data_IF_027120208775
#
_entry.id   IF_027120208775
#
_cell.length_a   1.000
_cell.length_b   1.000
_cell.length_c   1.000
_cell.angle_alpha   90.00
_cell.angle_beta   90.00
_cell.angle_gamma   90.00
#
_symmetry.space_group_name_H-M   'P 1'
#
loop_
_entity.id
_entity.type
_entity.pdbx_description
1 polymer ?
#
# COMPACT_ATOMS: atom_id res chain seq x y z
N UNK A 1 -95.27 51.75 17.04
CA UNK A 1 -95.07 51.44 15.65
C UNK A 1 -93.81 50.69 15.55
N UNK A 2 -93.84 49.43 15.30
CA UNK A 2 -92.74 48.58 15.14
C UNK A 2 -92.01 49.15 13.46
N UNK A 3 -90.87 49.15 13.76
CA UNK A 3 -90.12 49.35 12.63
C UNK A 3 -89.43 47.87 12.28
N UNK A 4 -89.69 47.16 11.23
CA UNK A 4 -88.77 46.12 10.67
C UNK A 4 -87.83 46.53 9.83
N UNK A 5 -86.79 46.45 9.83
CA UNK A 5 -85.89 46.60 9.17
C UNK A 5 -84.98 45.35 8.39
N UNK A 6 -85.50 45.18 7.00
CA UNK A 6 -85.15 44.22 6.02
C UNK A 6 -83.66 43.59 6.04
N UNK A 7 -83.02 42.83 6.85
CA UNK A 7 -81.94 42.22 5.82
C UNK A 7 -82.28 41.62 4.37
N UNK A 8 -81.32 42.66 3.43
CA UNK A 8 -81.26 41.99 2.33
C UNK A 8 -79.80 40.93 2.35
N UNK A 9 -79.82 39.67 1.89
CA UNK A 9 -79.19 38.32 2.03
C UNK A 9 -78.53 38.57 0.46
N UNK A 10 -77.39 38.77 0.50
CA UNK A 10 -76.79 39.08 -1.24
C UNK A 10 -76.51 37.45 -0.62
N UNK A 11 -76.98 36.46 -1.85
CA UNK A 11 -76.40 35.27 -2.39
C UNK A 11 -75.25 35.60 -3.41
N UNK A 12 -74.12 35.58 -2.99
CA UNK A 12 -73.32 35.53 -4.13
C UNK A 12 -73.13 34.12 -4.61
N UNK A 13 -74.27 33.64 -5.78
CA UNK A 13 -73.76 32.62 -6.69
C UNK A 13 -71.68 33.00 -7.17
N UNK A 14 -70.87 32.39 -6.61
CA UNK A 14 -69.49 32.39 -7.93
C UNK A 14 -69.27 31.13 -7.88
N UNK A 15 -69.23 31.10 -9.13
CA UNK A 15 -68.88 29.90 -10.01
C UNK A 15 -67.24 28.95 -9.45
N UNK A 16 -67.72 27.91 -9.00
CA UNK A 16 -66.90 27.15 -8.85
C UNK A 16 -66.39 26.59 -9.96
N UNK A 17 -65.44 27.37 -10.89
CA UNK A 17 -64.61 26.65 -11.96
C UNK A 17 -63.68 25.92 -11.59
N UNK A 18 -64.12 24.49 -11.98
CA UNK A 18 -62.49 23.79 -11.79
C UNK A 18 -61.45 24.35 -12.25
N UNK A 19 -60.83 24.55 -11.53
CA UNK A 19 -59.31 24.74 -12.25
C UNK A 19 -58.92 23.83 -11.39
N UNK A 20 -58.43 23.05 -12.47
CA UNK A 20 -57.00 22.35 -11.87
C UNK A 20 -55.90 22.91 -11.37
N UNK A 21 -55.87 23.34 -10.58
CA UNK A 21 -54.96 23.66 -9.28
C UNK A 21 -54.15 22.33 -9.10
N UNK A 22 -53.36 22.03 -10.30
CA UNK A 22 -52.13 21.45 -10.03
C UNK A 22 -51.82 21.38 -9.28
N UNK A 23 -51.64 20.47 -7.86
CA UNK A 23 -50.64 20.43 -6.86
C UNK A 23 -49.17 20.90 -7.18
N UNK A 24 -49.13 22.14 -7.56
CA UNK A 24 -47.54 22.17 -7.69
C UNK A 24 -47.08 22.48 -6.30
N UNK A 25 -46.39 21.43 -5.64
CA UNK A 25 -45.72 21.13 -4.96
C UNK A 25 -45.41 21.83 -3.82
N UNK A 26 -45.94 22.03 -2.68
CA UNK A 26 -45.52 21.51 -1.51
C UNK A 26 -43.78 21.06 -1.81
N UNK A 27 -43.15 21.26 -2.69
CA UNK A 27 -41.99 20.81 -2.49
C UNK A 27 -41.18 22.38 -1.90
N UNK A 28 -41.24 22.43 -0.83
CA UNK A 28 -40.48 23.36 0.56
C UNK A 28 -38.90 22.25 0.03
N UNK A 29 -38.56 22.63 -0.79
CA UNK A 29 -37.02 22.14 -0.78
C UNK A 29 -36.52 22.65 0.88
N UNK A 30 -36.28 22.02 1.55
CA UNK A 30 -35.90 22.04 2.65
C UNK A 30 -34.54 22.71 2.91
N UNK A 31 -34.18 23.97 2.59
CA UNK A 31 -32.95 24.19 2.78
C UNK A 31 -32.25 23.81 4.32
N UNK A 32 -31.77 22.43 3.49
CA UNK A 32 -30.09 21.81 4.24
C UNK A 32 -29.38 23.24 4.66
N UNK A 33 -29.42 22.80 6.43
CA UNK A 33 -28.52 23.80 7.18
C UNK A 33 -27.30 22.68 6.64
N UNK A 34 -26.61 23.78 5.76
CA UNK A 34 -25.08 23.59 5.98
C UNK A 34 -24.27 23.65 7.32
N UNK A 35 -24.02 22.60 7.74
CA UNK A 35 -23.01 22.78 8.58
C UNK A 35 -21.81 22.08 8.57
N UNK A 36 -20.80 22.71 8.34
CA UNK A 36 -19.27 21.92 8.50
C UNK A 36 -18.61 21.90 9.29
N UNK A 37 -18.86 22.08 10.36
CA UNK A 37 -18.55 22.37 11.98
C UNK A 37 -17.43 21.41 11.88
N UNK A 38 -16.10 21.49 11.92
CA UNK A 38 -14.78 20.43 12.63
C UNK A 38 -14.73 19.49 11.70
N UNK A 39 -15.34 19.69 10.08
CA UNK A 39 -15.18 18.49 8.63
C UNK A 39 -14.13 19.36 8.27
N UNK A 40 -12.78 18.21 7.36
CA UNK A 40 -12.13 18.44 6.89
C UNK A 40 -12.45 18.62 5.50
N UNK A 41 -11.57 19.20 4.56
CA UNK A 41 -11.80 19.38 3.51
C UNK A 41 -10.62 18.92 2.89
N UNK A 42 -10.46 18.24 1.74
CA UNK A 42 -9.38 17.92 1.07
C UNK A 42 -9.41 18.32 -0.46
N UNK A 43 -8.50 19.26 -1.17
CA UNK A 43 -8.21 19.23 -2.28
C UNK A 43 -8.45 18.76 -3.33
N UNK A 44 -9.11 18.30 -4.55
CA UNK A 44 -8.87 17.25 -5.47
C UNK A 44 -9.33 17.07 -6.80
N UNK A 45 -8.54 16.24 -7.91
CA UNK A 45 -7.92 17.50 -8.90
C UNK A 45 -9.40 16.07 -10.19
N UNK A 46 -10.29 17.24 -10.85
CA UNK A 46 -10.90 16.19 -12.13
C UNK A 46 -9.94 15.92 -13.16
N UNK A 47 -10.08 14.41 -13.46
CA UNK A 47 -9.32 13.95 -15.37
C UNK A 47 -10.13 13.99 -15.64
N UNK A 48 -9.80 13.98 -16.91
CA UNK A 48 -10.18 13.37 -18.34
C UNK A 48 -11.22 12.67 -18.61
N UNK A 49 -10.97 11.78 -17.66
CA UNK A 49 -11.79 10.51 -17.65
C UNK A 49 -13.27 10.37 -16.84
N UNK A 50 -13.37 12.07 -16.39
CA UNK A 50 -14.60 12.48 -15.05
C UNK A 50 -14.10 11.82 -13.94
N UNK A 51 -12.98 10.79 -13.61
CA UNK A 51 -12.96 10.63 -12.45
C UNK A 51 -11.98 11.68 -11.28
N UNK A 52 -12.56 11.85 -10.03
CA UNK A 52 -12.07 12.70 -9.35
C UNK A 52 -10.80 12.04 -8.37
N UNK A 53 -9.46 12.51 -8.76
CA UNK A 53 -8.08 11.83 -8.12
C UNK A 53 -8.31 12.61 -6.82
N UNK A 54 -8.00 11.48 -6.05
CA UNK A 54 -7.28 11.88 -4.66
C UNK A 54 -5.46 11.61 -4.52
N UNK A 55 -5.12 12.48 -4.80
CA UNK A 55 -3.16 11.71 -4.38
C UNK A 55 -2.99 11.91 -3.10
N UNK A 56 -2.68 10.74 -2.31
CA UNK A 56 -2.78 10.41 -0.91
C UNK A 56 -0.96 10.94 -0.78
N UNK A 57 -0.19 11.38 -1.48
CA UNK A 57 1.06 11.87 -1.07
C UNK A 57 1.30 12.70 -0.23
N UNK A 58 1.45 12.60 0.87
CA UNK A 58 2.52 13.26 1.99
C UNK A 58 1.83 14.70 2.16
N UNK A 59 1.38 14.79 3.47
CA UNK A 59 1.47 16.10 3.97
C UNK A 59 0.57 18.05 3.01
N UNK A 60 0.96 17.60 2.18
CA UNK A 60 1.16 18.58 1.26
C UNK A 60 -0.16 19.31 0.36
N UNK A 61 -1.39 18.43 0.68
CA UNK A 61 -2.89 18.36 0.23
C UNK A 61 -3.61 19.77 0.60
N UNK A 62 -3.51 20.55 -0.06
CA UNK A 62 -4.69 21.69 -0.12
C UNK A 62 -5.62 21.65 1.00
N UNK A 63 -6.13 21.61 1.48
CA UNK A 63 -7.56 21.45 2.89
C UNK A 63 -7.68 22.71 3.57
N UNK A 64 -9.15 22.73 3.80
CA UNK A 64 -9.23 23.72 4.40
C UNK A 64 -10.27 22.45 5.61
N UNK A 65 -10.06 23.26 6.85
CA UNK A 65 -11.04 22.51 8.70
C UNK A 65 -11.34 23.96 9.03
N UNK A 66 -12.92 23.56 9.27
CA UNK A 66 -14.03 24.76 9.52
C UNK A 66 -14.18 24.42 10.55
N UNK A 67 -13.90 25.32 11.52
CA UNK A 67 -14.65 25.39 13.13
C UNK A 67 -15.18 26.28 13.28
N UNK A 68 -15.76 26.57 14.07
CA UNK A 68 -17.10 27.19 14.99
C UNK A 68 -16.90 29.04 14.49
N UNK A 69 -15.79 29.32 14.58
CA UNK A 69 -15.34 30.56 14.26
C UNK A 69 -14.48 31.17 13.71
N UNK A 70 -13.98 30.17 13.16
CA UNK A 70 -12.30 29.65 12.39
C UNK A 70 -12.26 28.70 11.48
N UNK A 71 -11.32 29.34 10.28
CA UNK A 71 -10.91 28.44 9.62
C UNK A 71 -9.70 28.27 9.31
N UNK A 72 -9.03 26.43 9.73
CA UNK A 72 -7.59 26.64 8.75
C UNK A 72 -7.53 26.36 7.63
N UNK A 73 -7.06 26.58 6.83
CA UNK A 73 -6.19 26.36 6.02
C UNK A 73 -4.76 26.12 5.45
N UNK A 74 -4.62 25.26 4.93
CA UNK A 74 -3.38 24.13 4.89
C UNK A 74 -2.93 24.56 3.24
N UNK A 75 -2.14 24.97 2.65
CA UNK A 75 -1.57 24.91 1.32
C UNK A 75 -0.47 23.72 0.86
N UNK A 76 -0.35 23.48 2.13
CA UNK A 76 0.94 22.27 2.47
C UNK A 76 1.87 22.66 2.79
N UNK A 77 2.70 23.23 1.98
CA UNK A 77 3.89 24.02 2.44
C UNK A 77 3.51 25.36 3.29
N UNK A 78 2.38 26.21 3.65
CA UNK A 78 2.12 27.15 4.28
C UNK A 78 0.82 26.61 4.42
N UNK A 79 0.69 27.42 6.13
CA UNK A 79 -1.04 27.46 6.45
C UNK A 79 -1.07 28.50 7.21
N UNK A 80 -2.33 28.41 7.14
CA UNK A 80 -2.96 30.21 7.60
C UNK A 80 -4.29 29.93 8.81
N UNK A 81 -4.46 30.31 9.95
CA UNK A 81 -5.13 30.29 10.62
C UNK A 81 -6.53 31.70 10.74
N UNK A 82 -7.38 31.44 9.84
CA UNK A 82 -8.55 33.25 9.90
C UNK A 82 -9.84 32.39 11.11
N UNK A 83 -9.93 33.92 11.44
CA UNK A 83 -11.16 34.35 12.39
C UNK A 83 -12.58 34.04 11.08
N UNK A 84 -13.62 33.44 11.85
CA UNK A 84 -14.76 33.58 10.51
C UNK A 84 -15.48 35.61 10.89
N UNK A 85 -15.10 36.68 10.14
CA UNK A 85 -15.80 37.81 10.13
C UNK A 85 -17.39 37.91 9.84
N UNK A 86 -17.47 37.16 9.03
CA UNK A 86 -18.98 36.95 8.52
C UNK A 86 -19.43 35.90 7.98
N UNK A 87 -20.52 35.43 8.64
CA UNK A 87 -21.26 34.08 7.42
C UNK A 87 -22.33 34.77 6.80
N UNK A 88 -22.57 34.72 5.35
CA UNK A 88 -23.48 34.63 4.82
C UNK A 88 -24.40 33.47 4.30
N UNK A 89 -25.54 32.93 4.20
CA UNK A 89 -25.88 31.60 4.33
C UNK A 89 -26.77 32.10 2.82
N UNK A 90 -26.58 31.26 1.17
CA UNK A 90 -27.53 31.23 0.04
C UNK A 90 -28.50 30.25 -0.27
N UNK A 91 -28.89 29.84 -1.02
CA UNK A 91 -29.60 28.97 -1.29
C UNK A 91 -28.60 28.02 -1.41
N UNK A 92 -27.74 27.82 -2.29
CA UNK A 92 -26.91 26.74 -2.60
C UNK A 92 -25.45 27.02 -2.62
N UNK A 93 -24.96 27.76 -1.57
CA UNK A 93 -23.59 28.42 -1.09
C UNK A 93 -23.92 29.32 0.46
N UNK A 94 -22.29 29.15 0.82
CA UNK A 94 -21.88 29.92 2.03
C UNK A 94 -20.92 31.22 1.22
N UNK A 95 -21.07 32.40 1.88
CA UNK A 95 -20.10 32.84 1.77
C UNK A 95 -19.46 33.09 2.77
N UNK A 96 -18.56 33.17 3.16
CA UNK A 96 -17.53 33.31 4.51
C UNK A 96 -16.31 34.33 4.25
N UNK A 97 -16.49 35.43 4.98
CA UNK A 97 -15.51 36.71 5.14
C UNK A 97 -14.26 36.21 6.10
N UNK A 98 -13.00 36.25 5.68
CA UNK A 98 -11.89 35.99 6.60
C UNK A 98 -11.03 37.24 6.91
N UNK A 99 -10.30 37.44 8.52
CA UNK A 99 -9.59 37.86 8.98
C UNK A 99 -8.62 37.42 9.26
N UNK A 100 -7.07 37.45 9.32
CA UNK A 100 -6.14 36.66 10.05
C UNK A 100 -6.29 36.67 11.53
N UNK A 101 -6.22 35.62 12.14
CA UNK A 101 -6.41 35.45 13.34
C UNK A 101 -5.94 35.96 14.44
N UNK A 102 -4.50 36.28 13.80
CA UNK A 102 -2.87 37.05 14.80
C UNK A 102 -3.16 38.80 14.93
N UNK A 103 -3.25 39.10 13.25
CA UNK A 103 -3.51 40.72 13.29
C UNK A 103 -4.69 41.39 12.67
N UNK A 104 -5.33 40.06 13.13
CA UNK A 104 -6.93 40.59 12.41
C UNK A 104 -7.08 41.67 10.85
N UNK A 105 -5.90 41.19 10.01
CA UNK A 105 -5.60 42.17 8.94
C UNK A 105 -6.48 40.91 8.28
N UNK A 106 -7.61 41.51 6.77
CA UNK A 106 -8.15 41.44 5.98
C UNK A 106 -7.31 40.59 4.45
N UNK A 107 -7.04 39.70 4.71
CA UNK A 107 -6.19 38.58 3.58
C UNK A 107 -6.25 39.84 2.43
N UNK A 108 -5.02 39.66 1.76
CA UNK A 108 -5.09 40.52 0.22
C UNK A 108 -5.01 38.96 -0.99
N UNK A 109 -5.18 38.08 -0.58
CA UNK A 109 -5.59 36.27 -1.04
C UNK A 109 -6.95 36.39 -1.48
N UNK A 110 -7.29 35.37 -2.22
CA UNK A 110 -8.79 34.73 -2.32
C UNK A 110 -9.34 34.41 -1.18
N UNK A 111 -8.69 34.07 0.25
CA UNK A 111 -9.10 33.94 1.60
C UNK A 111 -9.82 34.71 2.10
N UNK A 112 -9.61 36.21 1.79
CA UNK A 112 -10.60 37.19 2.42
C UNK A 112 -12.04 36.66 2.08
N UNK A 113 -12.10 35.96 1.39
CA UNK A 113 -13.69 35.94 0.52
C UNK A 113 -14.40 34.47 0.47
N UNK A 114 -13.91 33.24 1.21
CA UNK A 114 -14.63 31.93 1.19
C UNK A 114 -15.73 31.45 0.51
N UNK A 115 -15.95 31.41 -0.78
CA UNK A 115 -17.10 30.40 -0.87
C UNK A 115 -17.19 29.11 -1.25
N UNK A 116 -18.59 28.62 -0.96
CA UNK A 116 -18.62 27.07 -0.31
C UNK A 116 -20.28 26.92 -1.18
N UNK A 117 -19.46 25.88 -1.90
CA UNK A 117 -20.98 25.39 -3.55
C UNK A 117 -21.16 23.95 -3.04
N UNK A 118 -21.77 23.18 -2.47
CA UNK A 118 -22.18 21.76 -2.93
C UNK A 118 -22.38 21.46 -3.95
N UNK A 119 -21.72 20.35 -4.75
CA UNK A 119 -21.62 19.86 -6.36
C UNK A 119 -22.48 19.02 -6.51
N UNK A 120 -23.00 18.09 -5.18
CA UNK A 120 -23.81 17.24 -5.25
C UNK A 120 -25.17 16.97 -4.16
N UNK A 121 -26.13 16.56 -3.94
CA UNK A 121 -26.57 16.35 -3.00
C UNK A 121 -26.59 15.61 -1.21
N UNK A 122 -25.44 14.94 -2.04
CA UNK A 122 -24.92 14.02 -0.61
C UNK A 122 -23.69 15.41 0.12
N UNK A 123 -23.51 16.49 -0.49
CA UNK A 123 -22.50 16.93 0.32
C UNK A 123 -20.81 16.65 -0.32
N UNK A 124 -20.44 15.63 -0.93
CA UNK A 124 -19.44 14.75 -0.69
C UNK A 124 -18.76 15.57 -1.69
N UNK A 125 -18.92 16.37 -2.70
CA UNK A 125 -17.84 17.43 -3.23
C UNK A 125 -18.75 19.10 -2.74
N UNK A 126 -17.33 19.52 -2.54
CA UNK A 126 -17.91 21.14 -2.62
C UNK A 126 -16.93 21.48 -3.45
N UNK A 127 -17.32 22.90 -3.85
CA UNK A 127 -16.47 23.85 -4.51
C UNK A 127 -16.30 24.84 -3.58
N UNK A 128 -14.63 25.00 -3.47
CA UNK A 128 -14.41 25.95 -2.32
C UNK A 128 -13.64 27.04 -3.07
N UNK A 129 -14.45 28.37 -3.45
CA UNK A 129 -13.58 29.26 -4.35
C UNK A 129 -13.59 28.67 -5.90
N UNK A 130 -12.69 28.10 -6.49
CA UNK A 130 -12.54 27.66 -8.00
C UNK A 130 -11.99 26.55 -7.63
N UNK A 131 -11.78 25.50 -6.53
CA UNK A 131 -11.23 24.59 -6.57
C UNK A 131 -12.09 23.08 -6.06
N UNK A 132 -12.16 22.22 -6.21
CA UNK A 132 -13.03 20.74 -5.60
C UNK A 132 -12.14 20.75 -4.82
N UNK A 133 -13.23 20.46 -3.59
CA UNK A 133 -12.69 19.18 -2.43
C UNK A 133 -13.71 18.61 -2.30
N UNK A 134 -13.52 17.34 -2.05
CA UNK A 134 -13.89 16.23 -1.05
C UNK A 134 -13.82 16.42 0.71
N UNK A 135 -15.09 16.40 1.65
CA UNK A 135 -14.97 16.54 2.62
C UNK A 135 -14.54 14.54 3.00
N UNK A 136 -13.68 14.50 3.94
CA UNK A 136 -13.03 13.93 4.82
C UNK A 136 -13.86 12.30 5.03
N UNK A 137 -15.10 12.86 5.75
CA UNK A 137 -16.14 12.13 5.92
C UNK A 137 -16.45 10.70 4.49
N UNK A 138 -15.95 11.27 3.37
CA UNK A 138 -16.00 10.63 2.41
C UNK A 138 -15.21 10.46 1.86
N UNK A 139 -13.51 10.79 2.32
CA UNK A 139 -12.43 10.20 1.50
C UNK A 139 -12.27 9.13 1.69
N UNK A 140 -12.78 8.32 2.18
CA UNK A 140 -12.46 6.64 2.23
C UNK A 140 -13.03 5.56 0.74
N UNK A 141 -14.12 7.03 -0.11
CA UNK A 141 -14.97 6.43 -0.79
C UNK A 141 -14.16 7.20 -2.28
N UNK A 142 -13.21 7.51 -2.44
CA UNK A 142 -12.59 7.60 -3.83
C UNK A 142 -11.95 6.42 -4.04
N UNK A 143 -11.56 5.98 -5.11
CA UNK A 143 -10.46 5.32 -5.60
C UNK A 143 -9.17 5.94 -5.62
N UNK A 144 -8.60 5.25 -4.60
CA UNK A 144 -6.82 5.54 -4.31
C UNK A 144 -6.28 4.84 -5.60
N UNK A 145 -5.81 6.09 -6.63
CA UNK A 145 -5.32 5.44 -8.03
C UNK A 145 -3.62 5.46 -7.26
N UNK A 146 -3.82 4.61 -6.92
CA UNK A 146 -2.06 4.02 -6.71
C UNK A 146 -0.75 4.01 -7.83
N UNK A 147 -0.79 4.60 -8.57
CA UNK A 147 0.10 5.14 -9.51
C UNK A 147 0.47 6.85 -10.00
N UNK A 148 1.65 6.64 -9.14
CA UNK A 148 2.85 7.26 -9.81
C UNK A 148 3.74 6.72 -9.12
N UNK A 149 4.98 6.70 -9.68
CA UNK A 149 6.25 6.27 -8.88
C UNK A 149 6.72 7.67 -7.48
N UNK A 150 6.79 7.52 -6.93
CA UNK A 150 7.46 8.38 -5.74
C UNK A 150 8.04 9.40 -6.83
N UNK A 151 7.42 10.76 -7.39
CA UNK A 151 8.17 11.80 -7.68
C UNK A 151 9.59 12.39 -6.86
N UNK A 152 10.40 12.64 -7.45
CA UNK A 152 11.64 13.41 -6.50
C UNK A 152 11.00 14.64 -5.67
N UNK A 153 9.73 15.05 -5.63
CA UNK A 153 9.09 16.02 -4.64
C UNK A 153 8.50 15.07 -3.41
N UNK A 154 8.11 13.88 -3.43
CA UNK A 154 7.48 13.49 -2.22
C UNK A 154 8.36 12.98 -1.28
N UNK A 155 8.52 13.86 0.08
CA UNK A 155 9.16 13.56 1.24
C UNK A 155 9.02 12.47 2.25
N UNK A 156 7.77 11.89 2.07
CA UNK A 156 6.53 11.35 2.77
C UNK A 156 6.25 10.28 2.06
N UNK A 157 6.98 9.25 1.27
CA UNK A 157 6.54 7.91 1.18
C UNK A 157 6.30 7.25 2.01
N UNK A 158 5.33 6.33 1.94
CA UNK A 158 4.51 5.18 3.56
C UNK A 158 5.93 4.30 3.34
N UNK A 159 6.14 3.95 4.46
CA UNK A 159 7.58 3.18 5.14
C UNK A 159 7.30 2.13 4.30
N UNK A 160 8.21 1.86 3.90
CA UNK A 160 8.41 0.15 3.47
C UNK A 160 7.61 -0.97 4.01
N UNK A 161 6.60 -1.45 2.84
CA UNK A 161 6.46 -2.60 3.74
C UNK A 161 7.80 -3.84 3.44
N UNK A 162 8.11 -3.98 4.38
CA UNK A 162 9.07 -5.38 4.03
C UNK A 162 7.98 -6.50 3.95
N UNK A 163 8.18 -7.38 2.77
CA UNK A 163 7.53 -7.87 2.18
C UNK A 163 7.99 -9.53 2.83
N UNK A 164 7.05 -10.14 3.72
CA UNK A 164 7.72 -11.41 4.30
C UNK A 164 7.07 -12.70 3.27
N UNK A 165 7.98 -13.70 2.58
CA UNK A 165 7.18 -14.94 2.20
C UNK A 165 8.06 -15.77 2.96
N UNK A 166 7.12 -17.28 2.59
CA UNK A 166 7.68 -18.61 3.30
C UNK A 166 7.47 -18.98 2.11
N UNK A 167 8.26 -20.83 2.22
CA UNK A 167 8.46 -21.40 1.48
C UNK A 167 8.81 -22.96 2.56
N UNK A 168 7.91 -23.93 2.39
CA UNK A 168 7.77 -24.99 3.04
C UNK A 168 8.46 -26.46 2.53
N UNK A 169 9.43 -27.29 2.37
CA UNK A 169 10.10 -27.69 1.71
C UNK A 169 10.15 -29.32 2.37
N UNK A 170 9.32 -30.11 2.50
CA UNK A 170 9.01 -31.51 2.88
C UNK A 170 9.15 -32.31 2.76
N UNK A 171 10.02 -32.73 1.00
CA UNK A 171 9.92 -33.54 0.56
C UNK A 171 11.57 -33.24 0.11
N UNK A 172 12.08 -33.02 0.58
CA UNK A 172 13.83 -32.90 -0.25
C UNK A 172 14.92 -33.95 0.60
N UNK A 173 14.41 -34.10 1.62
CA UNK A 173 15.16 -35.39 2.60
C UNK A 173 14.14 -36.06 3.45
N UNK A 174 14.61 -37.58 3.36
CA UNK A 174 13.96 -38.47 4.25
C UNK A 174 13.73 -38.08 5.71
N UNK A 175 15.04 -37.07 6.23
CA UNK A 175 15.19 -37.11 8.20
C UNK A 175 14.37 -35.73 7.91
N UNK A 176 14.65 -34.54 7.01
CA UNK A 176 14.65 -32.98 7.36
C UNK A 176 13.73 -32.84 6.45
N UNK A 177 13.12 -31.22 7.15
CA UNK A 177 12.24 -30.47 6.76
C UNK A 177 12.82 -29.29 6.53
N UNK A 178 12.94 -28.43 5.69
CA UNK A 178 13.14 -27.14 5.34
C UNK A 178 12.45 -26.05 5.18
N UNK A 179 12.32 -24.96 5.42
CA UNK A 179 11.42 -23.52 5.78
C UNK A 179 12.73 -22.58 5.48
N UNK A 180 12.00 -22.08 4.01
CA UNK A 180 12.45 -20.79 3.86
C UNK A 180 11.51 -19.26 4.28
N UNK A 181 12.03 -18.33 4.88
CA UNK A 181 11.50 -17.40 5.37
C UNK A 181 12.38 -16.39 4.59
N UNK A 182 12.01 -15.47 3.84
CA UNK A 182 12.51 -14.46 3.14
C UNK A 182 12.03 -12.80 3.37
N UNK A 183 12.63 -11.84 3.66
CA UNK A 183 12.73 -10.40 3.72
C UNK A 183 12.64 -9.75 2.87
N UNK A 184 12.24 -9.31 2.04
CA UNK A 184 12.68 -8.21 0.93
C UNK A 184 11.69 -7.00 1.20
N UNK A 185 12.50 -5.80 0.49
CA UNK A 185 11.85 -4.22 0.42
C UNK A 185 12.15 -4.13 -1.27
N UNK A 186 10.40 -3.82 -1.41
CA UNK A 186 10.10 -3.94 -3.00
C UNK A 186 10.49 -2.68 -3.79
N UNK A 187 10.66 -1.10 -2.81
CA UNK A 187 10.37 -0.28 -3.71
C UNK A 187 11.78 0.58 -3.66
N UNK A 188 13.19 -0.06 -3.58
CA UNK A 188 14.45 0.88 -4.04
C UNK A 188 14.33 0.60 -5.29
N UNK A 189 14.59 1.53 -6.62
CA UNK A 189 15.24 1.49 -7.32
C UNK A 189 16.57 1.44 -7.54
N UNK A 190 17.44 1.97 -6.60
CA UNK A 190 18.94 1.51 -6.17
C UNK A 190 18.87 0.25 -5.96
N UNK A 191 20.21 -0.47 -6.90
CA UNK A 191 20.82 -1.56 -6.98
C UNK A 191 21.38 -2.24 -6.07
N UNK A 192 20.64 -2.28 -4.49
CA UNK A 192 20.92 -2.78 -3.11
C UNK A 192 19.98 -2.84 -2.63
N UNK A 193 18.44 -3.78 -3.10
CA UNK A 193 17.86 -5.02 -3.26
C UNK A 193 18.63 -6.22 -1.97
N UNK A 194 18.44 -5.69 -0.69
CA UNK A 194 19.59 -6.40 0.29
C UNK A 194 17.87 -8.46 0.24
N UNK A 195 18.11 -9.04 -0.29
CA UNK A 195 16.98 -10.05 -0.05
C UNK A 195 17.83 -11.11 1.50
N UNK A 196 17.16 -11.35 2.03
CA UNK A 196 17.56 -11.96 3.16
C UNK A 196 16.87 -13.12 3.27
N UNK A 197 17.17 -14.20 3.48
CA UNK A 197 16.10 -15.60 3.65
C UNK A 197 16.74 -16.14 4.60
N UNK A 198 16.31 -16.66 5.55
CA UNK A 198 16.41 -17.78 6.92
C UNK A 198 15.99 -19.08 6.53
N UNK A 199 17.02 -20.25 6.23
CA UNK A 199 16.88 -21.67 6.37
C UNK A 199 16.77 -22.11 7.64
N UNK A 200 15.67 -22.58 8.22
CA UNK A 200 14.89 -22.92 9.10
C UNK A 200 14.89 -24.91 8.93
N UNK A 201 15.76 -25.37 9.24
CA UNK A 201 15.85 -27.03 9.50
C UNK A 201 15.34 -27.52 10.75
N UNK A 202 14.25 -28.26 10.40
CA UNK A 202 13.75 -29.03 11.59
C UNK A 202 13.75 -30.97 11.36
N UNK A 203 13.97 -31.33 11.97
CA UNK A 203 13.77 -32.88 11.99
C UNK A 203 12.03 -33.15 11.87
N UNK A 204 12.26 -34.26 11.19
CA UNK A 204 11.03 -34.71 10.50
C UNK A 204 10.29 -35.78 11.26
N UNK A 205 10.59 -36.11 12.66
CA UNK A 205 9.98 -36.30 13.53
C UNK A 205 9.06 -36.20 14.56
N UNK A 206 9.63 -35.02 14.99
CA UNK A 206 9.38 -33.92 16.02
C UNK A 206 9.20 -32.73 15.53
N UNK A 207 9.27 -32.14 14.24
CA UNK A 207 9.40 -30.69 13.90
C UNK A 207 10.54 -30.02 14.81
N UNK A 208 11.44 -30.85 15.13
CA UNK A 208 12.26 -29.65 15.94
C UNK A 208 13.46 -29.32 15.22
N UNK A 209 13.42 -27.72 15.58
CA UNK A 209 14.22 -26.54 14.60
C UNK A 209 15.92 -27.45 15.23
N UNK A 210 16.66 -27.71 14.27
CA UNK A 210 17.86 -28.09 14.17
C UNK A 210 19.25 -27.07 14.16
N UNK A 211 18.50 -26.07 13.25
CA UNK A 211 19.30 -24.98 12.85
C UNK A 211 18.59 -23.87 12.13
N UNK A 212 19.32 -22.92 11.89
CA UNK A 212 18.56 -21.73 11.64
C UNK A 212 19.91 -20.50 10.75
N UNK A 213 20.14 -20.51 9.27
CA UNK A 213 20.89 -20.21 9.09
C UNK A 213 20.59 -18.87 8.07
N UNK A 214 21.40 -18.16 8.22
CA UNK A 214 21.26 -16.67 7.60
C UNK A 214 21.92 -16.63 6.45
N UNK A 215 21.07 -16.47 5.10
CA UNK A 215 21.44 -16.87 4.10
C UNK A 215 21.26 -15.21 2.56
N UNK A 216 22.54 -14.80 2.16
CA UNK A 216 22.36 -13.74 0.96
C UNK A 216 22.78 -14.32 -0.12
N UNK A 217 21.98 -14.51 -1.36
CA UNK A 217 22.37 -14.27 -2.27
C UNK A 217 22.99 -13.25 -2.84
N UNK A 218 24.11 -13.91 -4.10
CA UNK A 218 24.83 -12.68 -5.02
C UNK A 218 23.78 -12.23 -6.19
N UNK A 219 23.30 -12.98 -6.74
CA UNK A 219 22.18 -12.12 -7.75
C UNK A 219 21.07 -11.82 -7.68
N UNK A 220 20.90 -10.39 -7.01
CA UNK A 220 19.49 -10.01 -6.39
C UNK A 220 18.43 -9.81 -7.19
N UNK A 221 18.82 -9.57 -8.70
CA UNK A 221 18.33 -9.29 -9.64
C UNK A 221 17.00 -10.17 -10.08
N UNK A 222 17.16 -12.13 -9.73
CA UNK A 222 16.38 -13.00 -10.19
C UNK A 222 15.76 -13.63 -9.29
N UNK A 223 15.88 -12.46 -7.99
CA UNK A 223 14.64 -13.12 -6.82
C UNK A 223 14.13 -12.46 -7.35
N UNK A 224 13.00 -11.66 -7.82
CA UNK A 224 11.54 -11.30 -7.95
C UNK A 224 10.84 -11.52 -6.27
N UNK A 225 10.87 -12.83 -5.91
CA UNK A 225 9.61 -13.40 -5.61
C UNK A 225 11.08 -14.93 -4.80
N UNK A 226 10.24 -15.61 -3.95
CA UNK A 226 10.88 -16.58 -3.28
C UNK A 226 10.63 -17.88 -3.79
N UNK A 227 11.68 -18.62 -4.53
CA UNK A 227 11.35 -19.80 -4.96
C UNK A 227 11.86 -20.77 -4.38
N UNK A 228 11.03 -21.63 -4.20
CA UNK A 228 11.02 -22.89 -3.85
C UNK A 228 12.30 -24.40 -3.93
N UNK A 229 12.39 -24.16 -5.24
CA UNK A 229 13.23 -25.23 -5.81
C UNK A 229 14.70 -24.83 -6.12
N UNK A 230 15.29 -23.57 -4.78
CA UNK A 230 16.45 -23.59 -4.99
C UNK A 230 17.63 -24.09 -3.88
N UNK A 231 16.88 -24.95 -3.18
CA UNK A 231 17.66 -26.04 -2.54
C UNK A 231 17.33 -27.89 -2.95
N UNK A 232 18.90 -27.87 -2.77
CA UNK A 232 19.07 -29.51 -3.14
C UNK A 232 19.71 -30.07 -2.37
N UNK A 233 19.37 -31.18 -1.67
CA UNK A 233 19.72 -31.84 -0.28
C UNK A 233 20.02 -33.59 -0.61
N UNK A 234 21.73 -34.12 -0.83
CA UNK A 234 22.06 -35.29 -1.02
C UNK A 234 23.57 -35.43 -0.01
N UNK A 235 24.22 -36.16 0.14
CA UNK A 235 25.48 -36.53 0.96
C UNK A 235 26.24 -36.55 0.09
N UNK A 236 26.68 -35.15 0.29
CA UNK A 236 28.09 -34.61 -1.09
C UNK A 236 29.12 -34.86 -0.82
N UNK A 237 29.51 -35.25 0.70
CA UNK A 237 30.87 -35.74 1.10
C UNK A 237 31.21 -36.97 1.55
N UNK A 238 30.17 -37.66 1.13
CA UNK A 238 30.12 -39.63 1.93
C UNK A 238 30.28 -40.07 2.89
N UNK A 239 29.58 -39.24 3.72
CA UNK A 239 30.19 -39.34 5.55
C UNK A 239 29.05 -40.05 5.85
N UNK A 240 27.64 -39.81 5.20
CA UNK A 240 26.74 -40.63 5.52
C UNK A 240 25.62 -39.79 6.56
N UNK A 241 26.18 -38.28 6.84
CA UNK A 241 24.78 -37.29 6.70
C UNK A 241 24.45 -36.70 5.75
N UNK A 242 23.32 -35.84 5.80
CA UNK A 242 22.85 -35.20 5.11
C UNK A 242 23.19 -33.48 4.64
N UNK A 243 23.57 -33.11 3.41
CA UNK A 243 24.35 -32.09 3.41
C UNK A 243 22.76 -31.54 2.88
N UNK A 244 23.23 -30.28 2.30
CA UNK A 244 22.43 -29.40 1.27
C UNK A 244 22.90 -28.26 0.76
N UNK A 245 22.46 -27.72 -0.77
CA UNK A 245 22.72 -26.79 -1.14
C UNK A 245 22.17 -25.61 -1.51
N UNK A 246 22.11 -24.52 -1.30
CA UNK A 246 21.29 -23.23 -1.72
C UNK A 246 21.60 -22.54 -3.00
N UNK A 247 21.21 -22.41 -4.09
CA UNK A 247 21.30 -21.65 -4.78
C UNK A 247 21.99 -19.78 -4.54
N UNK A 248 23.03 -20.00 -5.04
CA UNK A 248 23.54 -18.16 -4.25
C UNK A 248 23.45 -17.18 -5.63
N UNK A 249 23.90 -17.81 -6.89
CA UNK A 249 23.64 -17.13 -8.11
C UNK A 249 23.19 -17.71 -9.53
N UNK A 250 22.17 -17.08 -10.35
CA UNK A 250 21.53 -17.81 -11.10
C UNK A 250 22.57 -18.04 -12.10
N UNK A 251 23.93 -17.66 -12.37
CA UNK A 251 24.87 -17.53 -12.83
C UNK A 251 25.18 -16.59 -14.41
N UNK A 252 26.00 -17.45 -15.46
CA UNK A 252 25.77 -16.72 -16.58
C UNK A 252 25.75 -18.28 -17.65
N UNK A 253 26.21 -17.99 -18.48
CA UNK A 253 26.59 -18.88 -19.46
C UNK A 253 27.44 -20.50 -18.82
N UNK A 254 27.51 -20.64 -17.39
CA UNK A 254 27.92 -21.84 -16.86
C UNK A 254 26.81 -22.29 -15.76
N UNK A 255 25.56 -21.99 -15.87
CA UNK A 255 24.50 -22.31 -14.77
C UNK A 255 24.57 -21.82 -13.84
N UNK A 256 23.62 -21.73 -12.82
CA UNK A 256 23.43 -21.58 -11.21
C UNK A 256 24.15 -22.14 -10.52
N UNK A 257 24.83 -20.93 -9.74
CA UNK A 257 26.05 -21.08 -8.56
C UNK A 257 25.07 -21.87 -7.23
N UNK A 258 25.59 -22.52 -6.64
CA UNK A 258 25.36 -23.28 -5.33
C UNK A 258 26.52 -22.96 -4.45
N UNK A 259 25.89 -22.37 -2.73
CA UNK A 259 26.51 -22.67 -1.74
C UNK A 259 26.06 -24.07 -0.89
N UNK A 260 27.07 -24.56 -0.73
CA UNK A 260 27.07 -25.90 0.12
C UNK A 260 27.27 -25.92 1.11
N UNK A 261 26.63 -26.84 2.56
CA UNK A 261 26.51 -26.98 3.71
C UNK A 261 25.98 -28.10 3.89
N UNK A 262 27.28 -28.07 4.76
CA UNK A 262 27.64 -30.18 5.18
C UNK A 262 26.80 -29.93 6.52
N UNK A 263 26.56 -31.23 6.98
CA UNK A 263 25.52 -31.68 8.75
C UNK A 263 27.15 -32.37 9.13
N UNK A 264 26.80 -31.45 10.48
CA UNK A 264 27.97 -32.41 11.03
C UNK A 264 27.38 -32.99 12.73
N UNK A 265 28.04 -33.92 13.47
CA UNK A 265 27.69 -34.70 14.03
C UNK A 265 26.55 -33.95 15.19
N UNK A 266 26.34 -32.86 15.61
CA UNK A 266 25.48 -32.45 16.39
C UNK A 266 24.53 -31.83 15.78
N UNK A 267 24.22 -32.51 14.33
CA UNK A 267 23.19 -31.89 13.65
C UNK A 267 23.09 -30.78 13.44
N UNK A 268 24.46 -29.80 13.17
CA UNK A 268 24.56 -28.02 13.13
C UNK A 268 25.44 -28.72 11.09
N UNK A 269 24.73 -27.30 10.39
CA UNK A 269 25.12 -27.12 9.34
C UNK A 269 26.16 -26.12 8.88
N UNK A 270 27.60 -26.82 8.57
CA UNK A 270 28.54 -25.58 8.51
C UNK A 270 28.44 -25.33 6.55
N UNK A 271 29.00 -24.10 6.21
CA UNK A 271 29.68 -23.34 4.93
C UNK A 271 31.08 -24.42 5.32
N UNK A 272 32.07 -25.29 4.40
CA UNK A 272 33.29 -25.51 4.38
C UNK A 272 33.84 -24.82 3.31
N UNK A 273 34.52 -23.81 3.53
CA UNK A 273 35.37 -23.10 2.66
C UNK A 273 36.40 -24.09 1.78
N UNK A 274 36.63 -25.27 2.45
CA UNK A 274 37.74 -25.65 1.98
C UNK A 274 37.32 -27.13 0.99
N UNK A 275 36.21 -27.14 1.01
CA UNK A 275 35.45 -27.82 -0.26
C UNK A 275 35.50 -27.64 -1.79
N UNK A 276 36.14 -27.94 -2.27
CA UNK A 276 36.44 -28.18 -3.83
C UNK A 276 35.56 -27.01 -4.52
N UNK A 277 34.04 -27.57 -4.65
CA UNK A 277 33.08 -27.24 -5.24
C UNK A 277 32.19 -26.24 -4.45
N UNK A 278 32.72 -25.78 -3.51
CA UNK A 278 31.95 -24.48 -2.85
C UNK A 278 31.80 -23.15 -3.63
N UNK A 279 30.02 -22.95 -3.59
CA UNK A 279 30.22 -21.79 -3.85
C UNK A 279 30.46 -22.06 -5.91
N UNK A 280 29.77 -22.94 -6.44
CA UNK A 280 30.25 -23.63 -7.57
C UNK A 280 28.98 -24.41 -8.32
N UNK A 281 29.12 -25.13 -9.07
CA UNK A 281 27.86 -25.47 -9.86
C UNK A 281 27.01 -27.05 -9.06
N UNK A 282 25.94 -27.63 -9.40
CA UNK A 282 25.78 -28.46 -8.89
C UNK A 282 26.01 -29.67 -9.40
N UNK A 283 26.32 -30.88 -8.83
CA UNK A 283 26.44 -32.27 -9.60
C UNK A 283 25.62 -32.39 -10.37
N UNK A 284 25.67 -32.68 -11.37
CA UNK A 284 24.51 -33.84 -12.46
C UNK A 284 24.34 -35.10 -12.09
N UNK A 285 25.25 -35.59 -11.53
CA UNK A 285 25.16 -37.54 -11.05
C UNK A 285 25.70 -37.69 -8.98
N UNK A 286 25.05 -38.32 -8.59
CA UNK A 286 25.64 -38.40 -7.24
C UNK A 286 25.72 -40.09 -7.35
N UNK A 287 26.84 -40.74 -6.91
CA UNK A 287 27.19 -42.19 -7.02
C UNK A 287 27.37 -42.41 -5.71
N UNK A 288 26.81 -42.68 -4.39
CA UNK A 288 27.44 -42.88 -3.37
C UNK A 288 28.24 -43.98 -2.96
N UNK A 289 28.12 -45.45 -3.93
CA UNK A 289 28.57 -46.32 -3.59
C UNK A 289 29.92 -46.48 -4.05
N UNK A 290 30.18 -45.66 -5.51
CA UNK A 290 31.81 -45.68 -5.92
C UNK A 290 32.21 -44.35 -5.17
N UNK A 291 31.72 -43.31 -4.80
CA UNK A 291 31.92 -42.05 -4.22
C UNK A 291 32.41 -40.76 -5.44
N UNK A 292 31.52 -40.74 -6.09
CA UNK A 292 31.77 -39.72 -6.98
C UNK A 292 30.43 -38.52 -7.44
N UNK A 293 31.49 -37.40 -8.12
CA UNK A 293 30.50 -36.45 -8.23
C UNK A 293 30.49 -36.08 -9.74
N UNK A 294 29.74 -36.42 -10.77
CA UNK A 294 29.87 -36.18 -12.09
C UNK A 294 29.07 -34.63 -12.57
N UNK A 295 30.23 -33.57 -12.83
CA UNK A 295 30.05 -32.51 -13.40
C UNK A 295 30.19 -32.07 -14.86
N UNK A 296 29.26 -32.19 -15.91
CA UNK A 296 29.42 -32.89 -17.22
C UNK A 296 29.57 -34.05 -17.96
N UNK A 297 30.92 -33.61 -18.72
CA UNK A 297 31.38 -34.62 -18.70
C UNK A 297 32.97 -35.64 -17.73
N UNK A 298 33.11 -34.45 -16.82
CA UNK A 298 34.51 -34.86 -15.84
C UNK A 298 33.51 -35.10 -14.40
N UNK A 299 34.85 -36.52 -14.29
CA UNK A 299 33.52 -37.32 -12.95
C UNK A 299 35.08 -37.04 -11.56
N UNK A 300 34.50 -36.56 -10.53
CA UNK A 300 35.41 -36.28 -9.97
C UNK A 300 35.37 -37.72 -8.14
N UNK A 301 36.44 -38.15 -7.63
CA UNK A 301 36.15 -39.43 -6.99
C UNK A 301 36.84 -38.94 -5.64
N UNK A 302 36.09 -39.20 -4.02
CA UNK A 302 36.54 -38.80 -3.10
C UNK A 302 37.46 -40.21 -2.76
N UNK A 303 39.19 -39.59 -2.44
CA UNK A 303 40.11 -40.92 -1.82
C UNK A 303 40.38 -40.15 -0.98
N UNK A 304 41.05 -40.58 0.27
CA UNK A 304 41.65 -40.37 1.02
C UNK A 304 41.36 -38.39 1.72
N UNK A 305 40.27 -38.21 2.13
CA UNK A 305 39.48 -37.02 2.34
C UNK A 305 40.00 -35.83 1.30
N UNK A 306 40.04 -36.37 -0.20
CA UNK A 306 40.57 -35.07 -1.38
C UNK A 306 39.95 -35.62 -2.60
N UNK A 307 39.37 -34.77 -3.33
CA UNK A 307 38.97 -34.96 -4.94
C UNK A 307 39.49 -35.05 -6.00
N UNK A 308 39.39 -36.32 -6.42
CA UNK A 308 40.39 -36.24 -7.66
C UNK A 308 39.54 -36.34 -8.67
N UNK A 309 39.70 -35.76 -9.68
CA UNK A 309 39.49 -36.44 -11.29
C UNK A 309 39.91 -37.83 -11.26
N UNK A 310 38.94 -38.44 -12.12
CA UNK A 310 38.87 -39.61 -12.63
C UNK A 310 38.40 -39.36 -14.40
N UNK A 311 39.23 -40.32 -15.44
CA UNK A 311 38.78 -40.67 -16.36
C UNK A 311 38.09 -41.51 -16.77
#
# INVERSE_FOLDING_TARGET
>A
MKKKIICILILMIVSCKENNKIDIEKNIEEGYALDFKGHTFFKVTETDSGKVLYKPCGANIEKYIIYDDSIFHNLGQEHYMFKISSKETLKNQINIKLIYKNNLEVPQTADSLVKITPLDKTHKYLKINKDIFIDSVFANTLPIINELPCDEDCYDCPKQETIKEECSLNNLSKKLNFKLLTEYDKLNDDDAKKWKANIIIMLKDNNSVIDNIEFIPNSWAFFSNIQCDIISVSDYNFDGLEDFTIMLDVGGNSGPIFSYFFQNKNNKFIKDQTFKFQDGSLPNKIDAENKTLTFGSIIFQLKDNNWQQIN
#
